data_IF_271204530964
#
_entry.id   IF_271204530964
#
_cell.length_a   1.000
_cell.length_b   1.000
_cell.length_c   1.000
_cell.angle_alpha   90.00
_cell.angle_beta   90.00
_cell.angle_gamma   90.00
#
_symmetry.space_group_name_H-M   'P 1'
#
loop_
_entity.id
_entity.type
_entity.pdbx_description
1 polymer ?
#
# COMPACT_ATOMS: atom_id res chain seq x y z
N UNK A 1 13.22 -5.88 -9.86
CA UNK A 1 11.65 -5.37 -10.32
C UNK A 1 11.12 -4.70 -9.25
N UNK A 2 10.29 -3.62 -9.00
CA UNK A 2 9.78 -3.26 -8.02
C UNK A 2 8.15 -2.23 -8.23
N UNK A 3 7.52 -3.58 -7.23
CA UNK A 3 5.79 -3.99 -6.86
C UNK A 3 5.32 -2.74 -5.80
N UNK A 4 4.51 -2.03 -6.66
CA UNK A 4 3.34 -1.23 -6.45
C UNK A 4 2.04 -1.15 -6.43
N UNK A 5 1.54 -1.01 -5.30
CA UNK A 5 0.06 -1.07 -4.66
C UNK A 5 -0.26 0.46 -4.29
N UNK A 6 -0.99 0.88 -5.01
CA UNK A 6 -2.04 1.93 -4.94
C UNK A 6 -3.01 1.44 -4.25
N UNK A 7 -3.52 2.36 -2.62
CA UNK A 7 -4.60 2.29 -2.25
C UNK A 7 -5.50 3.90 -1.88
N UNK A 8 -6.58 3.63 -0.87
CA UNK A 8 -7.00 5.21 -0.90
C UNK A 8 -7.91 4.73 0.48
N UNK A 9 -7.39 5.66 1.60
CA UNK A 9 -7.92 5.50 2.62
C UNK A 9 -7.95 6.61 3.91
N UNK A 10 -8.31 6.72 4.62
CA UNK A 10 -8.99 7.81 5.61
C UNK A 10 -7.88 8.68 6.17
N UNK A 11 -8.66 9.96 7.44
CA UNK A 11 -7.43 9.82 7.74
C UNK A 11 -7.14 9.15 9.15
N UNK A 12 -7.79 9.42 9.87
CA UNK A 12 -8.43 8.32 11.17
C UNK A 12 -7.54 7.05 11.20
N UNK A 13 -7.63 6.03 9.42
CA UNK A 13 -6.62 4.75 8.89
C UNK A 13 -5.35 5.13 9.26
N UNK A 14 -4.43 6.05 8.43
CA UNK A 14 -3.67 6.46 8.74
C UNK A 14 -2.90 6.95 10.12
N UNK A 15 -3.64 7.30 10.86
CA UNK A 15 -2.90 7.34 12.37
C UNK A 15 -2.44 6.39 13.12
N UNK A 16 -3.62 5.35 12.91
CA UNK A 16 -3.42 4.02 13.69
C UNK A 16 -2.27 3.13 13.18
N UNK A 17 -1.34 3.21 13.94
CA UNK A 17 -0.17 2.03 13.96
C UNK A 17 -0.63 0.24 13.64
N UNK A 18 -1.79 0.04 13.46
CA UNK A 18 -2.48 -1.04 13.54
C UNK A 18 -2.53 -1.43 12.02
N UNK A 19 -3.52 -0.18 11.77
CA UNK A 19 -3.84 -0.08 10.51
C UNK A 19 -3.23 0.19 9.04
N UNK A 20 -1.69 0.85 9.24
CA UNK A 20 -0.67 0.40 8.63
C UNK A 20 -0.18 -0.76 8.46
N UNK A 21 0.17 -2.05 9.34
CA UNK A 21 0.09 -3.18 8.95
C UNK A 21 -1.20 -3.81 7.98
N UNK A 22 -2.41 -3.52 8.18
CA UNK A 22 -3.94 -3.78 7.69
C UNK A 22 -3.40 -3.52 5.98
N UNK A 23 -3.00 -2.29 6.03
CA UNK A 23 -3.16 -1.99 4.40
C UNK A 23 -1.89 -2.14 3.66
N UNK A 24 -0.33 -2.76 4.54
CA UNK A 24 0.42 -3.60 3.50
C UNK A 24 0.15 -4.90 3.64
N UNK A 25 -0.82 -5.76 4.81
CA UNK A 25 -0.82 -6.72 4.38
C UNK A 25 -2.03 -7.00 3.33
N UNK A 26 -3.15 -6.02 3.17
CA UNK A 26 -4.32 -6.00 2.28
C UNK A 26 -3.44 -5.49 0.70
N UNK A 27 -2.56 -4.94 0.47
CA UNK A 27 -1.54 -4.59 -0.57
C UNK A 27 -0.99 -5.64 -1.37
N UNK A 28 0.02 -6.25 0.06
CA UNK A 28 -0.30 -8.05 -0.72
C UNK A 28 -0.69 -8.86 -0.77
N UNK A 29 -1.75 -8.81 -0.18
CA UNK A 29 -3.17 -9.81 -1.23
C UNK A 29 -3.20 -9.32 -2.38
N UNK A 30 -3.88 -8.09 -2.69
CA UNK A 30 -3.65 -7.28 -4.17
C UNK A 30 -2.39 -7.70 -4.56
N UNK A 31 -1.23 -7.62 -4.78
CA UNK A 31 -0.43 -7.73 -5.79
C UNK A 31 -0.02 -9.42 -5.97
N UNK A 32 -0.42 -10.26 -4.46
CA UNK A 32 -0.26 -11.47 -4.98
C UNK A 32 -1.38 -11.97 -5.93
N UNK A 33 -2.72 -11.72 -6.04
CA UNK A 33 -3.86 -12.32 -6.30
C UNK A 33 -3.77 -11.24 -8.05
N UNK A 34 -3.12 -10.23 -8.32
CA UNK A 34 -2.65 -9.35 -9.69
C UNK A 34 -1.96 -10.49 -10.55
N UNK A 35 -1.63 -11.50 -10.25
CA UNK A 35 -0.45 -12.14 -10.94
C UNK A 35 1.04 -11.78 -11.12
N UNK A 36 1.25 -10.43 -10.12
CA UNK A 36 2.60 -9.85 -10.02
C UNK A 36 3.75 -10.33 -9.39
N UNK A 37 3.88 -11.74 -9.17
CA UNK A 37 5.03 -12.70 -8.94
C UNK A 37 5.00 -12.88 -7.62
N UNK A 38 5.73 -14.23 -7.34
CA UNK A 38 5.94 -15.12 -6.26
C UNK A 38 6.06 -14.29 -5.09
N UNK A 39 5.29 -15.17 -3.84
CA UNK A 39 5.28 -14.06 -2.90
C UNK A 39 6.46 -13.92 -2.33
N UNK A 40 7.98 -14.69 -2.57
CA UNK A 40 9.20 -14.44 -2.65
C UNK A 40 9.54 -13.14 -3.02
N UNK A 41 9.00 -12.05 -3.81
CA UNK A 41 9.29 -11.08 -4.17
C UNK A 41 9.03 -10.20 -3.31
N UNK A 42 8.13 -10.59 -2.24
CA UNK A 42 7.90 -9.93 -1.20
C UNK A 42 8.64 -9.69 0.21
N UNK A 43 9.89 -10.67 -0.10
CA UNK A 43 10.52 -10.57 1.37
C UNK A 43 11.55 -9.19 1.74
N UNK A 44 10.93 -8.01 0.91
CA UNK A 44 11.76 -7.02 0.87
C UNK A 44 10.81 -5.98 2.67
N UNK A 45 11.50 -5.41 3.28
CA UNK A 45 10.58 -4.79 3.95
C UNK A 45 9.78 -3.13 2.89
N UNK A 46 8.50 -3.15 2.94
CA UNK A 46 7.50 -2.08 2.06
C UNK A 46 8.22 -0.87 2.55
N UNK A 47 8.30 -0.03 1.33
CA UNK A 47 8.20 1.11 1.48
C UNK A 47 6.96 1.93 1.67
N UNK A 48 6.31 2.40 2.56
CA UNK A 48 5.11 3.14 2.70
C UNK A 48 5.09 4.85 2.15
N UNK A 49 4.89 4.99 1.57
CA UNK A 49 4.17 6.40 1.01
C UNK A 49 2.87 6.83 1.40
N UNK A 50 2.72 7.77 1.77
CA UNK A 50 1.41 8.29 2.33
C UNK A 50 0.66 9.66 1.92
N UNK A 51 0.31 9.93 1.19
CA UNK A 51 0.34 11.64 0.23
C UNK A 51 -1.18 11.51 0.43
N UNK A 52 -1.48 12.75 1.28
CA UNK A 52 -3.03 13.52 1.39
C UNK A 52 -3.56 14.41 -0.54
N UNK A 53 -4.84 13.54 -0.09
CA UNK A 53 -5.06 13.32 -1.48
C UNK A 53 -6.02 14.71 -1.79
N UNK A 54 -5.24 15.62 -2.74
CA UNK A 54 -5.53 16.95 -2.86
C UNK A 54 -6.83 17.42 -3.31
N UNK A 55 -8.17 16.32 -3.67
CA UNK A 55 -9.23 17.14 -4.15
C UNK A 55 -10.53 16.15 -3.37
N UNK A 56 -11.21 17.59 -2.37
CA UNK A 56 -12.27 17.41 -1.41
C UNK A 56 -13.48 17.72 -2.11
N UNK A 57 -14.33 16.48 -2.75
CA UNK A 57 -14.96 16.13 -2.99
C UNK A 57 -16.17 15.16 -1.97
N UNK A 58 -16.76 15.88 -1.29
CA UNK A 58 -17.31 16.05 0.20
C UNK A 58 -17.12 14.78 0.43
N UNK A 59 -16.73 14.76 2.08
CA UNK A 59 -17.07 14.11 3.33
C UNK A 59 -15.60 13.14 3.56
N UNK A 60 -14.60 13.92 3.46
CA UNK A 60 -13.31 13.49 4.28
C UNK A 60 -12.33 13.85 3.72
N UNK A 61 -10.82 13.72 4.75
CA UNK A 61 -9.62 13.51 4.26
C UNK A 61 -9.48 12.66 3.71
N UNK A 62 -9.35 12.51 2.81
CA UNK A 62 -8.37 11.17 1.83
C UNK A 62 -7.27 11.23 1.37
N UNK A 63 -6.42 9.91 1.68
CA UNK A 63 -5.08 9.73 1.54
C UNK A 63 -5.15 8.76 0.95
N UNK A 64 -3.98 8.97 -0.14
CA UNK A 64 -3.41 7.73 -1.18
C UNK A 64 -2.17 7.34 -0.18
N UNK A 65 -2.50 5.98 -0.20
CA UNK A 65 -1.09 4.72 -0.04
C UNK A 65 -0.16 4.00 -0.71
N UNK A 66 0.86 4.06 -1.08
CA UNK A 66 1.59 3.75 -1.64
C UNK A 66 2.24 3.03 -1.15
N UNK A 67 2.18 1.28 -1.52
CA UNK A 67 3.33 0.32 -0.65
C UNK A 67 3.85 -0.08 -2.26
N UNK A 68 5.48 0.35 -2.04
CA UNK A 68 6.52 -0.86 -2.39
C UNK A 68 7.44 -1.62 -2.22
N UNK A 69 6.99 -3.00 -2.71
CA UNK A 69 8.45 -3.60 -2.54
C UNK A 69 9.90 -3.65 -3.78
N UNK A 70 10.73 -3.60 -3.18
CA UNK A 70 11.96 -4.03 -4.22
C UNK A 70 12.15 -5.77 -4.24
N UNK A 71 11.82 -5.73 -5.21
CA UNK A 71 11.44 -7.41 -5.75
C UNK A 71 12.67 -7.80 -5.94
N UNK A 72 12.86 -8.82 -5.32
CA UNK A 72 14.08 -9.91 -6.14
C UNK A 72 13.78 -10.12 -7.40
N UNK A 73 15.19 -9.89 -8.07
CA UNK A 73 14.52 -10.63 -9.92
C UNK A 73 15.95 -12.06 -9.48
N UNK A 74 14.72 -13.13 -9.64
CA UNK A 74 15.46 -14.48 -9.25
C UNK A 74 15.67 -14.82 -11.08
#
# INVERSE_FOLDING_TARGET
MKFQVKMTTTREQVRNADLRDQLVSQARSKALSSDVGDAESFNSEPEITITPTPDPVDSGTWYDVLVTWDGIEV
#
